data_IF_387391457496
#
_entry.id   IF_387391457496
#
_cell.length_a   1.000
_cell.length_b   1.000
_cell.length_c   1.000
_cell.angle_alpha   90.00
_cell.angle_beta   90.00
_cell.angle_gamma   90.00
#
_symmetry.space_group_name_H-M   'P 1'
#
loop_
_entity.id
_entity.type
_entity.pdbx_description
1 polymer ?
#
# COMPACT_ATOMS: atom_id res chain seq x y z
N UNK A 1 -17.64 -4.35 -9.67
CA UNK A 1 -18.79 -3.44 -8.95
C UNK A 1 -18.62 -2.14 -9.30
N UNK A 2 -19.32 -0.88 -9.18
CA UNK A 2 -19.64 0.54 -9.42
C UNK A 2 -20.20 1.03 -7.86
N UNK A 3 -19.16 2.12 -8.13
CA UNK A 3 -19.72 2.95 -7.31
C UNK A 3 -19.86 4.29 -7.12
N UNK A 4 -21.14 4.85 -6.76
CA UNK A 4 -21.13 6.42 -7.49
C UNK A 4 -20.22 7.45 -6.36
N UNK A 5 -20.00 8.41 -7.33
CA UNK A 5 -18.84 9.35 -6.58
C UNK A 5 -19.67 9.93 -5.79
N UNK A 6 -20.85 10.47 -5.86
CA UNK A 6 -21.41 11.19 -5.39
C UNK A 6 -22.60 10.67 -3.87
N UNK A 7 -23.76 9.40 -4.62
CA UNK A 7 -23.99 9.11 -3.42
C UNK A 7 -23.51 8.06 -2.34
N UNK A 8 -22.33 7.32 -3.32
CA UNK A 8 -21.83 6.19 -2.19
C UNK A 8 -22.84 4.97 -2.53
N UNK A 9 -23.58 5.13 -3.69
CA UNK A 9 -24.29 3.83 -3.98
C UNK A 9 -23.64 2.96 -4.62
N UNK A 10 -23.66 1.63 -4.27
CA UNK A 10 -23.03 0.64 -5.12
C UNK A 10 -24.20 -0.53 -5.89
N UNK A 11 -23.35 -0.66 -7.24
CA UNK A 11 -24.35 -1.30 -8.00
C UNK A 11 -23.74 -2.21 -8.72
N UNK A 12 -24.42 -3.03 -9.80
CA UNK A 12 -23.65 -3.67 -10.63
C UNK A 12 -23.97 -3.32 -12.62
N UNK A 13 -22.72 -4.22 -13.11
CA UNK A 13 -23.21 -3.57 -14.64
C UNK A 13 -24.24 -4.33 -15.26
N UNK A 14 -24.42 -3.00 -15.72
CA UNK A 14 -25.87 -3.20 -15.97
C UNK A 14 -26.60 -2.54 -15.50
N UNK A 15 -26.69 -2.08 -14.20
CA UNK A 15 -27.77 -1.40 -13.19
C UNK A 15 -28.09 0.00 -13.53
N UNK A 16 -27.00 0.87 -14.20
CA UNK A 16 -26.29 1.86 -14.86
C UNK A 16 -27.82 2.90 -15.51
N UNK A 17 -28.55 4.13 -14.63
CA UNK A 17 -29.20 5.11 -14.93
C UNK A 17 -28.70 5.59 -16.41
N UNK A 18 -29.70 5.28 -17.87
CA UNK A 18 -29.20 5.84 -19.45
C UNK A 18 -30.15 7.08 -19.43
N UNK A 19 -29.58 7.78 -20.23
CA UNK A 19 -30.69 8.87 -20.64
C UNK A 19 -30.04 9.70 -21.94
N UNK A 20 -30.60 10.26 -22.61
CA UNK A 20 -30.23 11.01 -23.92
C UNK A 20 -31.03 12.55 -23.70
N UNK A 21 -29.97 13.57 -24.32
CA UNK A 21 -30.22 14.52 -24.11
C UNK A 21 -29.80 15.13 -25.60
N UNK A 22 -31.38 15.67 -26.09
CA UNK A 22 -31.18 16.98 -27.29
C UNK A 22 -30.99 18.36 -27.19
N UNK A 23 -30.22 18.32 -27.69
CA UNK A 23 -29.52 20.05 -28.09
C UNK A 23 -29.87 20.56 -29.23
N UNK A 24 -31.62 20.63 -28.68
CA UNK A 24 -32.57 21.53 -29.90
C UNK A 24 -32.49 20.98 -31.18
N UNK A 25 -33.18 21.59 -32.07
CA UNK A 25 -34.07 21.30 -33.48
C UNK A 25 -33.09 21.15 -34.30
N UNK A 26 -31.52 21.91 -34.62
CA UNK A 26 -30.20 21.66 -35.69
C UNK A 26 -29.57 21.26 -35.06
N UNK A 27 -29.47 20.11 -34.21
CA UNK A 27 -28.24 19.54 -33.75
C UNK A 27 -28.08 18.46 -34.23
N UNK A 28 -27.05 17.40 -34.43
CA UNK A 28 -27.49 16.37 -34.70
C UNK A 28 -27.43 15.32 -33.27
N UNK A 29 -27.89 14.40 -33.06
CA UNK A 29 -28.88 13.90 -31.93
C UNK A 29 -27.82 13.09 -31.21
N UNK A 30 -28.52 13.46 -29.73
CA UNK A 30 -28.71 12.39 -28.85
C UNK A 30 -26.93 12.15 -28.12
N UNK A 31 -26.68 12.81 -27.08
CA UNK A 31 -25.45 12.81 -26.05
C UNK A 31 -26.18 11.46 -25.60
N UNK A 32 -25.86 10.43 -25.68
CA UNK A 32 -26.47 9.27 -24.53
C UNK A 32 -25.20 9.45 -23.33
N UNK A 33 -25.93 9.44 -21.98
CA UNK A 33 -25.27 9.69 -20.71
C UNK A 33 -25.31 8.02 -20.01
N UNK A 34 -24.56 8.03 -19.41
CA UNK A 34 -24.77 6.90 -18.58
C UNK A 34 -24.43 7.27 -16.73
N UNK A 35 -25.13 7.42 -15.62
CA UNK A 35 -25.04 7.06 -14.16
C UNK A 35 -25.50 6.33 -13.25
N UNK A 36 -25.52 6.49 -12.43
CA UNK A 36 -26.19 6.33 -10.81
C UNK A 36 -27.34 5.97 -11.01
N UNK A 37 -27.66 4.80 -10.76
CA UNK A 37 -29.15 4.46 -11.05
C UNK A 37 -30.21 5.17 -10.26
N UNK A 38 -29.35 6.01 -8.68
CA UNK A 38 -30.13 6.77 -7.70
C UNK A 38 -29.98 8.08 -8.52
N UNK A 39 -28.96 8.39 -8.38
CA UNK A 39 -28.83 10.07 -8.31
C UNK A 39 -28.03 10.74 -9.81
N UNK A 40 -28.15 9.46 -10.75
CA UNK A 40 -27.26 9.93 -12.35
C UNK A 40 -25.86 10.60 -11.91
N UNK A 41 -25.60 10.79 -10.60
CA UNK A 41 -24.11 11.27 -10.85
C UNK A 41 -22.71 9.98 -11.16
N UNK A 42 -21.72 10.51 -11.26
CA UNK A 42 -20.84 10.24 -12.01
C UNK A 42 -20.56 8.69 -10.90
N UNK A 43 -19.62 7.22 -11.80
CA UNK A 43 -19.25 6.44 -10.85
C UNK A 43 -17.75 5.84 -11.19
N UNK A 44 -17.39 4.94 -10.27
CA UNK A 44 -16.08 4.81 -11.14
C UNK A 44 -16.42 3.03 -10.62
N UNK A 45 -15.43 2.37 -11.12
CA UNK A 45 -15.00 0.67 -11.07
C UNK A 45 -14.84 0.60 -9.82
N UNK A 46 -14.78 0.20 -8.80
CA UNK A 46 -14.25 -0.37 -7.36
C UNK A 46 -14.06 -1.79 -7.05
N UNK A 47 -13.23 -2.34 -6.62
CA UNK A 47 -12.82 -3.73 -6.09
C UNK A 47 -13.01 -3.84 -4.44
N UNK A 48 -13.06 -5.31 -3.85
CA UNK A 48 -13.06 -5.24 -2.39
C UNK A 48 -11.53 -5.07 -2.09
N UNK A 49 -11.05 -4.89 -0.77
CA UNK A 49 -10.10 -5.22 -0.21
C UNK A 49 -9.96 -6.62 0.46
N UNK A 50 -8.71 -7.55 0.17
CA UNK A 50 -8.92 -8.88 0.66
C UNK A 50 -8.99 -8.74 2.06
N UNK A 51 -8.82 -8.62 2.81
CA UNK A 51 -8.16 -8.15 4.25
C UNK A 51 -9.95 -7.54 5.03
N UNK A 52 -9.99 -6.34 4.94
CA UNK A 52 -11.82 -5.81 5.20
C UNK A 52 -12.61 -5.78 4.35
N UNK A 53 -12.36 -6.24 3.24
CA UNK A 53 -13.86 -6.11 2.43
C UNK A 53 -14.29 -5.10 2.11
N UNK A 54 -13.88 -3.81 2.29
CA UNK A 54 -14.68 -2.89 2.35
C UNK A 54 -13.39 -2.34 0.74
N UNK A 55 -14.62 -1.71 -0.43
CA UNK A 55 -14.79 -0.98 -1.69
C UNK A 55 -13.81 -0.29 -1.73
N UNK A 56 -12.78 0.09 -2.97
CA UNK A 56 -11.54 0.63 -2.94
C UNK A 56 -11.73 1.12 -4.81
N UNK A 57 -11.13 1.98 -5.35
CA UNK A 57 -10.97 1.82 -6.64
C UNK A 57 -9.55 0.94 -6.94
N UNK A 58 -9.03 0.94 -7.88
CA UNK A 58 -7.60 -0.61 -8.56
C UNK A 58 -6.89 0.99 -8.10
N UNK A 59 -6.62 2.12 -7.68
CA UNK A 59 -5.45 2.78 -7.49
C UNK A 59 -5.20 3.12 -5.91
N UNK A 60 -6.51 2.44 -5.40
CA UNK A 60 -6.20 2.53 -3.72
C UNK A 60 -6.06 0.83 -3.29
N UNK A 61 -5.86 0.23 -4.35
CA UNK A 61 -5.44 -1.17 -3.78
C UNK A 61 -4.24 -1.87 -4.33
N UNK A 62 -3.61 -2.40 -3.49
CA UNK A 62 -2.21 -2.92 -3.96
C UNK A 62 -2.26 -4.35 -3.29
N UNK A 63 -2.35 -4.82 -4.92
CA UNK A 63 -1.93 -6.84 -5.01
C UNK A 63 -3.24 -7.02 -4.12
N UNK A 64 -4.73 -6.21 -3.94
CA UNK A 64 -5.71 -6.96 -3.32
C UNK A 64 -5.68 -6.32 -1.69
N UNK A 65 -4.71 -5.53 -1.59
CA UNK A 65 -5.02 -5.17 0.23
C UNK A 65 -5.02 -3.07 0.02
N UNK A 66 -6.07 -2.63 0.76
CA UNK A 66 -6.30 -1.25 0.73
C UNK A 66 -4.34 -0.95 1.53
N UNK A 67 -4.70 0.31 1.49
CA UNK A 67 -3.43 1.23 2.33
C UNK A 67 -3.72 1.08 4.29
N UNK A 68 -4.76 1.26 4.44
CA UNK A 68 -4.82 1.09 5.81
C UNK A 68 -4.83 -0.96 6.56
N UNK A 69 -5.44 -1.58 5.68
CA UNK A 69 -4.91 -2.35 5.97
C UNK A 69 -3.31 -3.42 5.82
N UNK A 70 -2.32 -3.22 5.07
CA UNK A 70 -1.19 -2.81 4.81
C UNK A 70 -0.86 -2.53 6.35
N UNK A 71 -1.04 -0.93 5.81
CA UNK A 71 0.15 -0.50 7.57
C UNK A 71 -0.55 -0.90 8.96
N UNK A 72 -1.87 -1.97 8.53
CA UNK A 72 -2.01 -2.56 10.20
C UNK A 72 -1.53 -3.75 10.09
N UNK A 73 -0.97 -4.39 8.74
CA UNK A 73 -0.27 -5.72 9.29
C UNK A 73 1.30 -5.36 9.78
N UNK A 74 2.03 -4.17 10.07
CA UNK A 74 3.68 -3.85 9.87
C UNK A 74 3.37 -3.47 10.83
N UNK A 75 4.27 -4.70 11.82
CA UNK A 75 5.22 -4.89 13.02
C UNK A 75 6.44 -4.79 12.72
N UNK A 76 7.46 -5.05 13.98
CA UNK A 76 8.76 -5.11 14.15
C UNK A 76 9.09 -6.73 13.36
N UNK A 77 8.33 -7.88 13.55
CA UNK A 77 8.57 -9.18 13.36
C UNK A 77 8.28 -9.28 11.53
N UNK A 78 7.10 -8.73 11.24
CA UNK A 78 6.57 -8.59 9.72
C UNK A 78 7.90 -7.82 8.91
N UNK A 79 8.42 -6.47 9.41
CA UNK A 79 8.91 -5.88 8.90
C UNK A 79 10.61 -6.15 8.26
N UNK A 80 11.07 -6.96 9.51
CA UNK A 80 12.43 -7.47 9.53
C UNK A 80 11.91 -9.00 8.85
N UNK A 81 10.79 -9.62 8.78
CA UNK A 81 10.86 -10.72 7.75
C UNK A 81 11.08 -10.26 6.14
N UNK A 82 10.49 -9.23 6.21
CA UNK A 82 10.29 -8.74 4.77
C UNK A 82 11.72 -7.79 4.13
N UNK A 83 12.27 -7.31 4.87
CA UNK A 83 13.46 -6.99 4.56
C UNK A 83 14.80 -8.30 4.10
N UNK A 84 14.41 -8.98 5.40
CA UNK A 84 15.21 -10.37 4.74
C UNK A 84 15.49 -10.78 3.58
N UNK A 85 13.70 -10.93 3.82
CA UNK A 85 13.06 -11.89 2.29
C UNK A 85 14.07 -10.63 0.99
N UNK A 86 13.89 -9.16 1.07
CA UNK A 86 14.41 -8.41 -0.57
C UNK A 86 15.97 -7.72 0.06
N UNK A 87 17.06 -8.68 0.80
CA UNK A 87 17.97 -8.80 0.75
C UNK A 87 18.63 -8.16 0.08
N UNK A 88 18.26 -8.37 -1.38
CA UNK A 88 19.79 -7.95 -1.95
C UNK A 88 19.15 -6.32 -3.01
N UNK A 89 18.08 -6.04 -1.70
CA UNK A 89 17.85 -4.42 -2.28
C UNK A 89 18.34 -3.15 -1.35
N UNK A 90 19.51 -3.00 -1.82
CA UNK A 90 19.86 -1.68 -1.08
C UNK A 90 19.91 -0.72 -0.12
N UNK A 91 18.40 -0.50 -0.72
CA UNK A 91 17.91 0.73 0.08
C UNK A 91 17.32 0.17 1.24
N UNK A 92 16.56 -0.57 1.84
CA UNK A 92 16.29 -1.36 2.25
C UNK A 92 17.65 -2.07 3.76
N UNK A 93 18.35 -2.37 2.84
CA UNK A 93 19.80 -2.75 3.87
C UNK A 93 20.08 -1.28 4.47
N UNK A 94 20.25 -0.16 4.14
CA UNK A 94 20.42 0.90 4.24
C UNK A 94 19.83 1.53 5.46
N UNK A 95 18.40 1.64 4.99
CA UNK A 95 17.34 2.65 5.78
C UNK A 95 17.05 1.51 7.25
N UNK A 96 17.49 0.29 7.02
CA UNK A 96 16.91 -0.40 8.63
C UNK A 96 18.04 -0.56 9.42
N UNK A 97 19.87 0.36 8.80
CA UNK A 97 20.50 0.43 9.57
C UNK A 97 20.77 1.85 10.17
N UNK A 98 20.35 2.79 9.48
CA UNK A 98 19.98 4.00 9.48
C UNK A 98 18.86 3.93 10.84
N UNK A 99 17.78 3.32 10.66
CA UNK A 99 17.08 3.25 12.09
C UNK A 99 17.54 2.08 13.25
N UNK A 100 17.95 1.30 13.29
CA UNK A 100 19.14 0.70 14.10
C UNK A 100 20.42 1.31 14.85
N UNK A 101 20.94 2.22 14.62
CA UNK A 101 21.89 2.79 14.49
C UNK A 101 21.81 4.42 14.99
N UNK A 102 20.64 5.07 15.03
CA UNK A 102 20.18 5.67 14.89
C UNK A 102 20.48 7.26 14.35
N UNK A 103 21.13 6.60 13.27
CA UNK A 103 21.99 7.00 12.74
C UNK A 103 21.59 7.71 11.41
N UNK A 104 22.52 9.05 10.74
CA UNK A 104 22.14 9.55 9.12
C UNK A 104 22.39 8.62 8.19
N UNK A 105 21.74 8.85 7.57
CA UNK A 105 21.85 7.97 6.10
C UNK A 105 23.56 8.10 5.30
N UNK A 106 23.99 9.16 5.33
CA UNK A 106 25.76 9.35 5.25
C UNK A 106 26.82 8.84 6.18
N UNK A 107 25.85 8.84 7.50
CA UNK A 107 27.03 8.30 8.39
C UNK A 107 26.93 6.64 8.13
N UNK A 108 26.12 5.81 7.60
CA UNK A 108 26.14 4.75 7.89
C UNK A 108 27.48 3.84 6.80
N UNK A 109 28.10 3.29 7.30
CA UNK A 109 29.49 2.75 6.84
C UNK A 109 29.04 2.16 5.23
N UNK A 110 30.01 2.18 3.77
CA UNK A 110 29.54 1.68 2.65
C UNK A 110 30.59 0.04 2.97
N UNK A 111 29.18 -0.60 3.65
CA UNK A 111 29.66 -2.20 3.49
C UNK A 111 29.38 -2.52 2.03
N UNK A 112 29.82 -3.73 1.25
CA UNK A 112 28.94 -5.15 0.40
C UNK A 112 27.81 -5.14 1.29
N UNK A 113 26.35 -4.76 0.61
CA UNK A 113 25.18 -5.05 1.29
C UNK A 113 25.01 -6.63 1.44
N UNK A 114 25.54 -7.56 0.76
CA UNK A 114 25.59 -9.11 2.12
C UNK A 114 25.91 -8.83 2.93
N UNK A 115 27.35 -8.64 3.05
CA UNK A 115 27.93 -8.13 4.55
C UNK A 115 27.21 -7.48 5.81
N UNK A 116 26.25 -6.01 5.06
CA UNK A 116 25.67 -5.53 5.39
C UNK A 116 24.25 -6.20 6.08
N UNK A 117 23.91 -6.79 5.27
CA UNK A 117 22.72 -7.48 5.37
C UNK A 117 22.70 -8.83 6.95
N UNK A 118 23.72 -9.25 6.37
CA UNK A 118 24.58 -10.29 7.71
C UNK A 118 24.69 -10.10 8.88
N UNK A 119 25.27 -8.59 9.30
CA UNK A 119 25.08 -7.88 10.26
C UNK A 119 23.77 -7.52 11.10
N UNK A 120 22.87 -6.88 9.98
CA UNK A 120 21.62 -6.49 10.15
C UNK A 120 20.76 -7.37 10.71
N UNK A 121 20.78 -8.76 10.25
CA UNK A 121 19.94 -9.87 10.49
C UNK A 121 20.66 -10.59 11.92
N UNK A 122 21.74 -10.53 12.23
CA UNK A 122 22.30 -10.96 13.54
C UNK A 122 22.14 -10.07 14.60
N UNK A 123 22.29 -8.57 14.55
CA UNK A 123 21.70 -7.52 15.59
C UNK A 123 20.44 -8.09 15.83
N UNK A 124 19.92 -7.61 14.61
CA UNK A 124 18.24 -8.27 15.06
C UNK A 124 17.85 -9.59 15.57
N UNK A 125 18.44 -10.33 15.50
CA UNK A 125 18.75 -12.12 16.31
C UNK A 125 19.00 -11.61 17.41
N UNK A 126 19.57 -10.78 18.42
CA UNK A 126 20.52 -10.73 19.46
C UNK A 126 19.48 -9.25 20.30
N UNK A 127 19.31 -8.68 19.18
CA UNK A 127 18.21 -7.47 20.22
C UNK A 127 17.00 -7.02 19.78
N UNK A 128 16.15 -7.59 19.56
CA UNK A 128 14.81 -8.06 18.80
C UNK A 128 14.11 -6.91 20.20
N UNK A 129 14.13 -7.65 21.71
CA UNK A 129 14.09 -6.72 22.56
C UNK A 129 14.38 -5.60 22.88
N UNK A 130 15.06 -5.17 22.54
CA UNK A 130 16.24 -3.76 22.97
C UNK A 130 15.12 -3.13 21.16
N UNK A 131 15.13 -3.46 20.33
CA UNK A 131 14.61 -2.72 18.94
C UNK A 131 13.16 -2.79 19.55
N UNK A 132 12.54 -3.32 20.14
CA UNK A 132 10.71 -2.83 20.91
C UNK A 132 10.90 -2.01 21.56
N UNK A 133 11.91 -2.15 22.76
CA UNK A 133 11.68 -0.91 23.33
C UNK A 133 11.93 0.44 23.05
N UNK A 134 13.19 0.18 22.22
CA UNK A 134 14.05 1.46 21.51
C UNK A 134 12.55 2.00 20.72
N UNK A 135 11.81 0.85 20.01
CA UNK A 135 10.73 1.77 19.07
C UNK A 135 9.52 2.55 19.88
N UNK A 136 9.28 1.92 20.96
CA UNK A 136 8.10 2.10 21.78
C UNK A 136 8.39 3.68 22.43
N UNK A 137 10.02 3.84 22.45
CA UNK A 137 10.23 5.38 22.81
C UNK A 137 10.68 6.29 21.69
N UNK A 138 11.02 5.88 20.53
CA UNK A 138 11.46 6.34 19.70
C UNK A 138 10.81 6.74 18.67
N UNK A 139 9.52 6.37 18.44
CA UNK A 139 8.74 6.02 17.33
C UNK A 139 8.97 5.23 15.88
N UNK A 140 10.52 3.81 16.52
CA UNK A 140 10.79 3.47 15.39
C UNK A 140 9.89 2.62 14.20
N UNK A 141 8.95 1.67 14.97
CA UNK A 141 7.98 1.36 14.28
C UNK A 141 7.11 2.31 13.26
N UNK A 142 6.77 3.29 13.31
CA UNK A 142 6.66 4.44 12.94
C UNK A 142 7.09 5.08 11.58
N UNK A 143 8.48 4.87 11.81
CA UNK A 143 9.75 5.24 10.54
C UNK A 143 9.56 3.55 9.87
N UNK A 144 9.29 2.77 10.22
CA UNK A 144 9.11 1.03 9.05
C UNK A 144 8.49 1.28 8.72
N UNK A 145 7.12 1.61 9.06
CA UNK A 145 5.51 1.84 8.29
C UNK A 145 5.67 2.92 7.22
N UNK A 146 6.36 4.45 7.95
CA UNK A 146 6.52 5.10 6.93
C UNK A 146 7.27 4.79 5.51
N UNK A 147 8.15 4.20 5.86
CA UNK A 147 9.38 3.84 4.78
C UNK A 147 8.61 2.73 3.62
N UNK A 148 7.44 1.59 4.15
CA UNK A 148 6.96 0.67 3.38
C UNK A 148 5.81 1.60 2.89
N UNK A 149 5.41 2.65 3.38
CA UNK A 149 4.07 3.52 2.90
C UNK A 149 4.31 4.78 1.81
N UNK A 150 5.96 5.11 1.74
CA UNK A 150 6.30 6.03 1.35
C UNK A 150 6.25 5.92 -0.14
N UNK A 151 6.06 6.93 -1.05
CA UNK A 151 5.77 6.44 -2.67
C UNK A 151 6.94 7.43 -3.24
N UNK A 152 8.31 7.25 -2.58
CA UNK A 152 9.22 8.14 -3.69
C UNK A 152 10.03 7.43 -4.60
N UNK A 153 9.19 6.88 -5.25
CA UNK A 153 9.86 6.10 -6.87
C UNK A 153 9.75 4.60 -6.43
N UNK A 154 10.07 4.51 -5.27
CA UNK A 154 9.57 3.11 -4.52
C UNK A 154 8.42 2.44 -4.92
N UNK A 155 8.44 1.62 -4.86
CA UNK A 155 7.00 0.63 -5.18
C UNK A 155 7.16 -0.23 -3.78
N UNK A 156 6.99 0.18 -2.51
CA UNK A 156 7.40 -0.07 -1.64
C UNK A 156 6.19 -0.81 -0.81
N UNK A 157 4.93 -0.29 -1.67
CA UNK A 157 3.67 -0.68 -0.82
C UNK A 157 2.96 -2.20 -2.02
N UNK A 158 3.17 -2.28 -3.73
CA UNK A 158 3.09 -3.04 -4.30
C UNK A 158 4.18 -3.88 -3.60
N UNK A 159 4.82 -3.74 -3.40
CA UNK A 159 6.57 -4.78 -3.13
C UNK A 159 6.06 -5.60 -1.85
N UNK A 160 5.26 -4.88 -0.82
CA UNK A 160 5.26 -5.31 0.46
C UNK A 160 3.87 -5.95 0.54
N UNK A 161 3.43 -5.71 -0.50
CA UNK A 161 1.98 -6.45 -0.84
C UNK A 161 2.10 -8.01 -1.40
N UNK A 162 2.18 -7.78 -2.60
CA UNK A 162 3.04 -9.07 -3.42
C UNK A 162 3.49 -9.90 -2.04
N UNK A 163 4.52 -9.75 -1.61
CA UNK A 163 5.47 -10.11 -0.32
C UNK A 163 4.42 -11.23 0.65
N UNK A 164 3.21 -10.46 1.21
CA UNK A 164 2.29 -11.01 2.30
C UNK A 164 1.37 -11.71 1.66
N UNK A 165 1.51 -11.85 0.54
CA UNK A 165 0.56 -12.91 -0.53
C UNK A 165 0.85 -13.55 -0.45
N UNK A 166 2.72 -13.65 -1.02
CA UNK A 166 3.25 -15.22 -0.93
C UNK A 166 3.82 -15.08 -0.07
N UNK A 167 3.16 -14.84 1.17
CA UNK A 167 4.00 -15.11 2.63
C UNK A 167 2.88 -16.33 3.15
N UNK A 168 1.60 -16.23 2.66
CA UNK A 168 0.38 -16.88 3.54
C UNK A 168 0.45 -18.23 2.60
N UNK A 169 1.02 -18.44 1.62
CA UNK A 169 0.53 -19.57 0.49
C UNK A 169 1.60 -20.59 1.03
N UNK A 170 2.54 -20.68 1.96
CA UNK A 170 3.41 -21.27 2.56
C UNK A 170 3.28 -22.23 3.99
#
# INVERSE_FOLDING_TARGET
>A
MYKCTECCHLFEEGEQATWEETHGLDSPPYEKWSGCPVCKGDYEEVYQCDSCGDWHTEDELYDGWCEKCLRDTINYDTFFEYCEANKDEQYLDTFVMCCLLNCDQDEVPKYPSWEFHHLMVETYKRGVANAKLLGEKFGFLEKCIGFIMEDDGYSGRENYAEWLNNREVK
#
